data_IF_720081816374
#
_entry.id   IF_720081816374
#
_cell.length_a   1.000
_cell.length_b   1.000
_cell.length_c   1.000
_cell.angle_alpha   90.00
_cell.angle_beta   90.00
_cell.angle_gamma   90.00
#
_symmetry.space_group_name_H-M   'P 1'
#
loop_
_entity.id
_entity.type
_entity.pdbx_description
1 polymer ?
#
# COMPACT_ATOMS: atom_id res chain seq x y z
N UNK A 1 -2.82 -5.38 -0.27
CA UNK A 1 -1.90 -6.19 0.23
C UNK A 1 -0.55 -5.93 -0.14
N UNK A 2 0.10 -5.23 -0.83
CA UNK A 2 1.69 -4.63 -1.35
C UNK A 2 1.84 -4.05 -0.28
N UNK A 3 1.11 -2.47 0.00
CA UNK A 3 1.38 -1.28 1.28
C UNK A 3 1.76 -2.28 2.57
N UNK A 4 1.26 -3.44 2.88
CA UNK A 4 1.71 -3.98 4.42
C UNK A 4 2.76 -4.90 3.95
N UNK A 5 2.84 -5.15 2.77
CA UNK A 5 4.61 -6.05 2.78
C UNK A 5 5.79 -4.91 2.87
N UNK A 6 5.24 -3.88 2.40
CA UNK A 6 6.60 -2.49 2.05
C UNK A 6 6.42 -2.41 3.71
N UNK A 7 5.57 -1.80 4.18
CA UNK A 7 5.92 -1.70 5.72
C UNK A 7 6.15 -2.53 6.57
N UNK A 8 6.55 -3.64 6.42
CA UNK A 8 6.38 -4.96 7.23
C UNK A 8 8.01 -5.68 7.03
N UNK A 9 8.18 -5.54 5.80
CA UNK A 9 9.63 -6.61 5.21
C UNK A 9 8.93 -7.62 4.85
N UNK A 10 7.92 -8.26 5.45
CA UNK A 10 7.29 -9.68 5.59
C UNK A 10 6.52 -9.72 4.22
N UNK A 11 6.49 -11.37 4.01
CA UNK A 11 5.93 -11.80 3.14
C UNK A 11 4.50 -11.88 3.32
N UNK A 12 3.62 -12.19 2.27
CA UNK A 12 1.72 -11.80 2.77
C UNK A 12 1.87 -13.06 3.61
N UNK A 13 1.76 -14.41 3.36
CA UNK A 13 1.92 -15.75 4.17
C UNK A 13 3.25 -15.82 4.19
N UNK A 14 3.57 -16.35 5.64
CA UNK A 14 4.93 -17.44 6.02
C UNK A 14 4.73 -18.67 6.04
N UNK A 15 5.19 -19.75 4.90
CA UNK A 15 4.49 -20.63 5.05
C UNK A 15 5.52 -21.25 5.70
N UNK A 16 7.05 -20.82 6.50
CA UNK A 16 7.91 -21.11 7.26
C UNK A 16 7.48 -21.26 8.60
N UNK A 17 6.47 -20.57 9.23
CA UNK A 17 6.09 -20.84 10.69
C UNK A 17 5.35 -21.87 11.16
N UNK A 18 5.31 -22.32 12.24
CA UNK A 18 4.79 -23.26 12.77
C UNK A 18 3.31 -22.93 12.86
N UNK A 19 2.64 -22.18 12.58
CA UNK A 19 1.42 -21.64 12.21
C UNK A 19 1.70 -20.61 11.55
N UNK A 20 1.09 -20.62 9.98
CA UNK A 20 1.19 -19.14 9.35
C UNK A 20 0.04 -18.81 9.26
N UNK A 21 0.15 -17.40 9.77
CA UNK A 21 -0.85 -16.28 9.40
C UNK A 21 -1.10 -15.52 8.18
N UNK A 22 -1.82 -14.86 7.59
CA UNK A 22 -1.81 -13.79 6.76
C UNK A 22 -1.52 -12.49 7.53
N UNK A 23 -0.22 -12.06 6.41
CA UNK A 23 -0.12 -10.60 6.72
C UNK A 23 -1.09 -9.21 7.20
N UNK A 24 -2.39 -9.52 6.50
CA UNK A 24 -3.16 -8.73 7.11
C UNK A 24 -3.75 -9.02 8.11
N UNK A 25 -4.19 -10.37 8.85
CA UNK A 25 -4.50 -11.28 9.87
C UNK A 25 -3.73 -10.65 11.03
N UNK A 26 -2.00 -10.45 10.88
CA UNK A 26 -0.89 -10.01 11.70
C UNK A 26 -1.21 -8.20 11.83
N UNK A 27 -2.00 -7.75 10.97
CA UNK A 27 -1.45 -6.33 10.57
C UNK A 27 -2.83 -5.87 11.63
N UNK A 28 -3.94 -6.34 11.66
CA UNK A 28 -5.14 -6.43 12.36
C UNK A 28 -4.78 -6.63 13.82
N UNK A 29 -4.53 -7.53 14.40
CA UNK A 29 -3.75 -7.81 15.56
C UNK A 29 -3.56 -7.00 15.93
N UNK A 30 -2.28 -6.28 15.93
CA UNK A 30 -1.11 -5.23 15.76
C UNK A 30 -2.09 -4.02 16.21
N UNK A 31 -2.76 -3.53 15.15
CA UNK A 31 -3.75 -2.46 15.40
C UNK A 31 -4.49 -2.36 16.74
N UNK A 32 -5.28 -3.40 16.85
CA UNK A 32 -6.06 -3.38 17.69
C UNK A 32 -5.41 -3.12 19.25
N UNK A 33 -4.46 -3.75 19.56
CA UNK A 33 -3.04 -4.09 20.76
C UNK A 33 -2.52 -2.61 20.86
N UNK A 34 -2.64 -1.78 20.04
CA UNK A 34 -1.62 -0.22 19.83
C UNK A 34 -0.02 -0.53 19.49
N UNK A 35 0.40 -1.96 19.51
CA UNK A 35 1.59 -2.31 18.97
C UNK A 35 1.82 -2.18 17.68
N UNK A 36 2.14 -0.75 17.11
CA UNK A 36 2.57 -0.37 15.73
C UNK A 36 3.92 -0.82 15.97
N UNK A 37 4.62 -0.82 16.56
CA UNK A 37 6.33 -0.85 16.66
C UNK A 37 6.56 -2.32 16.15
N UNK A 38 6.10 -3.20 16.55
CA UNK A 38 5.75 -4.69 16.61
C UNK A 38 5.88 -5.17 14.50
N UNK A 39 4.97 -4.02 13.92
CA UNK A 39 4.92 -4.21 12.62
C UNK A 39 5.97 -3.38 11.87
N UNK A 40 6.46 -2.52 11.80
CA UNK A 40 8.00 -2.43 10.88
C UNK A 40 8.97 -3.10 10.33
N UNK A 41 9.07 -2.51 9.35
CA UNK A 41 10.36 -4.13 8.72
C UNK A 41 11.52 -3.23 9.63
N UNK A 42 12.24 -4.28 10.41
CA UNK A 42 12.92 -4.14 11.26
C UNK A 42 14.46 -3.70 10.53
N UNK A 43 14.74 -3.75 9.01
CA UNK A 43 15.58 -2.96 8.32
C UNK A 43 15.16 -1.21 8.26
N UNK A 44 14.36 -0.73 8.51
CA UNK A 44 13.90 0.47 8.63
C UNK A 44 14.52 1.14 10.12
N UNK A 45 14.78 0.05 11.11
CA UNK A 45 15.73 0.61 12.20
C UNK A 45 14.71 1.83 13.16
N UNK A 46 13.56 2.11 12.92
CA UNK A 46 13.11 2.93 13.62
C UNK A 46 13.59 4.30 12.39
N UNK A 47 14.00 4.87 11.46
CA UNK A 47 14.19 5.68 10.83
C UNK A 47 12.95 5.91 9.59
N UNK A 48 11.84 6.08 10.44
CA UNK A 48 10.66 6.93 9.99
C UNK A 48 9.74 7.49 10.77
N UNK A 49 9.16 8.24 10.49
CA UNK A 49 7.84 8.98 10.91
C UNK A 49 6.88 8.19 11.53
N UNK A 50 6.97 7.80 12.71
CA UNK A 50 5.77 6.93 13.58
C UNK A 50 4.29 7.70 12.97
N UNK A 51 4.26 8.50 12.96
CA UNK A 51 2.65 9.44 12.45
C UNK A 51 2.59 8.75 10.71
N UNK A 52 3.44 8.98 10.15
CA UNK A 52 3.17 8.23 8.57
C UNK A 52 3.24 7.20 8.51
N UNK A 53 3.81 6.04 9.70
CA UNK A 53 3.59 5.13 9.49
C UNK A 53 2.09 4.25 9.96
N UNK A 54 1.62 5.05 11.00
CA UNK A 54 0.09 4.93 11.61
C UNK A 54 -0.56 5.10 10.77
N UNK A 55 -0.34 6.06 10.25
CA UNK A 55 -1.32 6.95 8.90
C UNK A 55 -1.56 5.38 7.59
N UNK A 56 0.01 5.18 7.37
CA UNK A 56 0.09 4.33 5.86
C UNK A 56 -0.68 3.09 6.61
N UNK A 57 -0.41 2.38 7.32
CA UNK A 57 -0.93 1.12 8.42
C UNK A 57 -1.90 1.06 8.38
N UNK A 58 -2.96 1.88 8.64
CA UNK A 58 -4.53 2.22 8.34
C UNK A 58 -5.18 2.39 6.94
N UNK A 59 -4.60 2.96 6.37
CA UNK A 59 -4.62 2.92 4.96
C UNK A 59 -4.39 1.68 4.20
N UNK A 60 -3.48 1.03 4.50
CA UNK A 60 -3.17 -0.60 3.76
C UNK A 60 -4.47 -1.45 4.64
N UNK A 61 -4.41 -1.57 5.77
CA UNK A 61 -6.07 -2.14 6.17
C UNK A 61 -7.22 -1.66 5.67
N UNK A 62 -7.70 -0.15 5.62
CA UNK A 62 -8.75 -0.01 4.86
C UNK A 62 -8.62 -0.67 2.91
N UNK A 63 -7.45 -0.48 2.54
CA UNK A 63 -7.69 -0.77 1.28
C UNK A 63 -7.79 -3.06 1.35
N UNK A 64 -7.80 -3.18 2.59
CA UNK A 64 -7.79 -4.41 2.67
C UNK A 64 -9.09 -5.26 3.16
N UNK A 65 -9.96 -4.78 3.41
CA UNK A 65 -11.47 -4.83 3.47
C UNK A 65 -12.15 -5.68 2.41
N UNK A 66 -12.94 -6.54 3.14
CA UNK A 66 -14.06 -7.78 2.03
C UNK A 66 -15.02 -6.26 1.48
N UNK A 67 -15.46 -5.42 2.42
CA UNK A 67 -16.49 -4.74 2.14
C UNK A 67 -16.61 -3.02 0.89
N UNK A 68 -18.05 -2.81 0.95
CA UNK A 68 -17.96 -0.96 0.45
C UNK A 68 -17.01 -0.16 0.83
N UNK A 69 -16.30 -0.19 2.17
CA UNK A 69 -14.92 0.34 2.63
C UNK A 69 -13.61 0.30 2.08
N UNK A 70 -13.75 -0.35 1.26
CA UNK A 70 -12.53 -0.18 0.38
C UNK A 70 -12.44 1.30 -0.52
N UNK A 71 -11.31 1.50 -0.26
CA UNK A 71 -10.99 3.09 -0.92
C UNK A 71 -10.99 2.54 -2.39
N UNK A 72 -11.46 3.51 -3.38
CA UNK A 72 -10.53 3.56 -5.08
C UNK A 72 -8.98 3.76 -4.95
N UNK A 73 -8.88 3.62 -5.50
CA UNK A 73 -7.18 4.04 -6.41
C UNK A 73 -6.69 5.61 -6.29
N UNK A 74 -7.86 6.18 -6.68
CA UNK A 74 -7.84 7.51 -6.74
C UNK A 74 -7.28 7.98 -5.13
N UNK A 75 -8.50 7.91 -4.30
CA UNK A 75 -8.60 8.11 -2.80
C UNK A 75 -7.40 7.55 -2.20
N UNK A 76 -6.73 6.39 -2.12
CA UNK A 76 -5.56 6.13 -1.82
C UNK A 76 -4.43 6.79 -2.29
N UNK A 77 -4.21 7.22 -3.72
CA UNK A 77 -3.29 8.10 -4.10
C UNK A 77 -3.64 9.48 -3.30
N UNK A 78 -4.66 9.99 -3.56
CA UNK A 78 -4.90 11.43 -3.04
C UNK A 78 -4.61 11.46 -1.14
N UNK A 79 -5.31 10.43 -0.44
CA UNK A 79 -4.60 10.20 1.20
C UNK A 79 -3.10 9.90 1.33
N UNK A 80 -2.46 9.51 0.08
CA UNK A 80 -0.97 9.21 0.24
C UNK A 80 -0.02 10.82 0.03
N UNK A 81 -0.88 11.63 -1.25
CA UNK A 81 -0.62 12.59 -1.65
C UNK A 81 -0.14 14.12 -0.67
N UNK A 82 -1.39 13.96 0.13
CA UNK A 82 -2.02 15.08 0.98
C UNK A 82 -0.72 14.77 2.44
N UNK A 83 -0.05 13.42 2.56
CA UNK A 83 0.39 13.55 3.90
C UNK A 83 2.21 13.74 3.51
N UNK A 84 2.35 13.45 2.13
CA UNK A 84 3.42 12.99 1.67
C UNK A 84 4.35 14.04 0.92
N UNK A 85 3.73 15.24 0.88
CA UNK A 85 3.86 16.27 0.27
C UNK A 85 4.13 15.68 -1.32
N UNK A 86 3.12 15.15 -1.56
CA UNK A 86 3.94 14.57 -3.31
C UNK A 86 2.98 15.34 -4.07
N UNK A 87 3.34 16.39 -4.91
CA UNK A 87 2.92 17.01 -5.78
C UNK A 87 2.37 16.75 -6.92
N UNK A 88 1.52 15.05 -7.18
CA UNK A 88 0.62 15.02 -8.32
C UNK A 88 0.59 15.78 -9.72
N UNK A 89 1.35 16.48 -10.30
CA UNK A 89 0.89 17.42 -11.93
C UNK A 89 0.30 15.88 -12.31
N UNK A 90 -0.81 15.78 -13.36
CA UNK A 90 -1.77 15.03 -13.90
C UNK A 90 -0.78 15.35 -15.45
N UNK A 91 -0.19 14.61 -15.65
CA UNK A 91 0.46 14.50 -17.15
C UNK A 91 -0.87 13.82 -18.02
N UNK A 92 -1.71 14.37 -18.72
CA UNK A 92 -2.91 14.16 -19.49
C UNK A 92 -1.70 13.75 -20.88
N UNK A 93 -1.63 12.49 -20.82
CA UNK A 93 -0.42 12.69 -21.68
C UNK A 93 -0.19 10.91 -22.43
N UNK A 94 -0.71 9.83 -21.47
CA UNK A 94 -0.13 8.59 -21.83
C UNK A 94 -1.48 7.64 -22.47
N UNK A 95 -2.39 8.16 -22.64
CA UNK A 95 -3.89 7.28 -23.31
C UNK A 95 -3.72 7.77 -25.06
N UNK A 96 -3.39 9.01 -25.70
CA UNK A 96 -3.39 8.63 -27.00
C UNK A 96 -1.89 8.26 -27.57
N UNK A 97 -0.99 8.10 -26.82
CA UNK A 97 0.30 7.60 -27.94
C UNK A 97 0.18 5.76 -28.58
N UNK A 98 -1.09 5.05 -27.74
CA UNK A 98 -1.17 3.82 -28.43
C UNK A 98 -2.16 3.85 -29.16
N UNK A 99 -2.71 4.61 -29.65
CA UNK A 99 -3.44 4.18 -30.86
C UNK A 99 -3.38 4.98 -32.53
N UNK A 100 -2.08 5.61 -31.93
CA UNK A 100 -1.06 5.69 -33.63
C UNK A 100 -0.26 4.74 -34.03
N UNK A 101 0.04 3.71 -32.81
CA UNK A 101 1.18 2.02 -33.58
C UNK A 101 -0.15 1.39 -34.12
N UNK A 102 -1.37 1.66 -33.84
CA UNK A 102 -2.03 0.11 -35.01
C UNK A 102 -2.50 0.87 -36.38
N UNK A 103 -2.36 2.03 -36.68
CA UNK A 103 -2.55 2.53 -38.13
C UNK A 103 -1.45 2.56 -38.85
N UNK A 104 -0.24 2.67 -38.52
CA UNK A 104 0.87 2.52 -39.59
C UNK A 104 1.24 0.90 -40.09
N UNK A 105 0.41 -0.11 -39.56
CA UNK A 105 0.53 -1.42 -39.93
C UNK A 105 -0.91 -1.59 -40.84
N UNK A 106 -0.73 -0.57 -41.86
CA UNK A 106 -1.85 -0.83 -43.22
C UNK A 106 -0.69 0.43 -44.18
N UNK A 107 0.42 -0.49 -44.83
CA UNK A 107 0.88 -0.42 -46.41
C UNK A 107 0.75 -1.28 -46.66
#
# INVERSE_FOLDING_TARGET
>A
MVLLQILSGKKVINLKLKKPMSLNKVAKALTRDERITGFADPKLQGEYSEEAFDFTLKLALSCTTLNQQRPSMEQVVKRLARRGSINFKREEGFYYRNSRKQESMKV
#
